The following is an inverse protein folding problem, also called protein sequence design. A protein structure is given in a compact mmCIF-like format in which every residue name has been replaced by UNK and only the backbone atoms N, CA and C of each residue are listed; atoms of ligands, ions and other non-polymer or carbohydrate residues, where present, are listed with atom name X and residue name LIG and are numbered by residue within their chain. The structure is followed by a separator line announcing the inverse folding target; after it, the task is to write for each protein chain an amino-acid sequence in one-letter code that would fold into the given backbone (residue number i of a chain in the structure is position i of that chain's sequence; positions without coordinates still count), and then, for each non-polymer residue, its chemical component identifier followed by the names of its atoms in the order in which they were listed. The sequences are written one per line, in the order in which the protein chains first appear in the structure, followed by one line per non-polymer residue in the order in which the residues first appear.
data_IF_272855404861
#
_entry.id   IF_272855404861
#
_cell.length_a   1.000
_cell.length_b   1.000
_cell.length_c   1.000
_cell.angle_alpha   90.00
_cell.angle_beta   90.00
_cell.angle_gamma   90.00
#
_symmetry.space_group_name_H-M   'P 1'
#
loop_
_entity.id
_entity.type
_entity.pdbx_description
1 polymer ?
#
# COMPACT_ATOMS: atom_id res chain seq x y z
N UNK A 1 -0.37 -18.62 7.96
CA UNK A 1 0.87 -18.94 6.77
C UNK A 1 1.19 -17.69 6.60
N UNK A 2 2.11 -17.63 6.53
CA UNK A 2 3.34 -16.63 6.30
C UNK A 2 3.27 -16.83 4.35
N UNK A 3 2.85 -15.61 4.08
CA UNK A 3 2.93 -15.53 2.35
C UNK A 3 4.13 -15.38 1.74
N UNK A 4 4.49 -15.26 0.42
CA UNK A 4 5.24 -14.88 -0.03
C UNK A 4 5.66 -13.11 -0.49
N UNK A 5 6.55 -12.63 -0.54
CA UNK A 5 6.26 -10.90 -0.51
C UNK A 5 7.10 -10.60 -2.31
N UNK A 6 6.29 -10.57 -3.08
CA UNK A 6 7.01 -9.97 -4.22
C UNK A 6 6.84 -8.38 -4.28
N UNK A 7 7.93 -8.08 -4.92
CA UNK A 7 8.34 -6.99 -5.06
C UNK A 7 8.43 -6.64 -6.73
N UNK A 8 7.88 -5.41 -7.80
CA UNK A 8 8.46 -5.39 -8.98
C UNK A 8 9.42 -3.87 -8.92
N UNK A 9 10.00 -3.76 -9.62
CA UNK A 9 10.86 -2.55 -9.96
C UNK A 9 10.20 -1.33 -9.97
N UNK A 10 8.82 -1.00 -10.19
CA UNK A 10 7.48 -0.12 -10.07
C UNK A 10 7.73 0.60 -8.42
N UNK A 11 7.07 -1.23 -7.75
CA UNK A 11 7.31 -0.75 -6.31
C UNK A 11 8.09 0.30 -5.87
N UNK A 12 9.53 -0.07 -6.09
CA UNK A 12 10.78 0.14 -5.23
C UNK A 12 11.31 2.05 -5.84
N UNK A 13 11.04 2.19 -7.02
CA UNK A 13 11.08 3.29 -7.91
C UNK A 13 9.67 4.55 -7.04
N UNK A 14 8.73 3.80 -6.71
CA UNK A 14 6.95 4.31 -6.08
C UNK A 14 7.56 4.85 -4.73
N UNK A 15 8.32 3.78 -3.78
CA UNK A 15 8.86 3.99 -2.99
C UNK A 15 9.55 4.79 -2.51
N UNK A 16 10.65 5.05 -3.53
CA UNK A 16 11.87 6.04 -3.58
C UNK A 16 11.18 6.99 -3.88
N UNK A 17 10.51 7.61 -4.21
CA UNK A 17 9.36 8.73 -4.52
C UNK A 17 8.53 9.63 -3.69
N UNK A 18 8.34 8.82 -2.67
CA UNK A 18 7.80 8.95 -1.48
C UNK A 18 9.03 10.23 -0.35
N UNK A 19 8.23 11.24 0.06
CA UNK A 19 9.21 12.15 0.90
C UNK A 19 9.24 11.03 1.44
N UNK A 20 10.66 12.00 2.56
CA UNK A 20 11.62 10.94 3.72
C UNK A 20 11.29 11.58 4.96
N UNK A 21 9.78 12.46 5.30
CA UNK A 21 9.57 12.80 6.23
C UNK A 21 9.36 11.95 7.41
N UNK A 22 9.21 11.66 8.91
CA UNK A 22 9.09 10.75 9.60
C UNK A 22 7.92 10.74 9.80
N UNK A 23 6.72 11.18 9.57
CA UNK A 23 5.72 10.88 8.88
C UNK A 23 5.25 10.21 8.14
N UNK A 24 5.66 10.17 6.85
CA UNK A 24 5.62 9.56 5.65
C UNK A 24 5.86 8.31 5.83
N UNK A 25 7.41 8.17 6.32
CA UNK A 25 7.84 6.46 7.08
C UNK A 25 6.91 5.47 7.42
N UNK A 26 6.68 6.42 8.69
CA UNK A 26 5.78 6.04 9.50
C UNK A 26 4.17 5.57 9.19
N UNK A 27 3.90 6.19 8.71
CA UNK A 27 2.52 5.77 7.78
C UNK A 27 2.90 4.87 6.74
N UNK A 28 4.16 4.83 5.77
CA UNK A 28 4.38 4.05 4.80
C UNK A 28 4.19 2.82 5.55
N UNK A 29 4.88 2.58 6.06
CA UNK A 29 5.73 1.25 7.15
C UNK A 29 4.45 0.54 7.92
N UNK A 30 3.21 1.38 8.50
CA UNK A 30 2.63 0.77 9.27
C UNK A 30 1.15 0.34 8.22
N UNK A 31 1.12 0.97 6.98
CA UNK A 31 0.55 0.72 5.70
C UNK A 31 0.84 -0.64 5.18
N UNK A 32 2.12 -0.75 5.15
CA UNK A 32 2.76 -1.80 4.42
C UNK A 32 2.99 -3.43 5.44
N UNK A 33 3.02 -3.39 6.54
CA UNK A 33 2.64 -4.18 7.53
C UNK A 33 1.10 -4.78 7.58
N UNK A 34 0.21 -3.99 7.31
CA UNK A 34 -1.08 -4.44 7.65
C UNK A 34 -0.70 -5.10 6.01
N UNK A 35 -0.58 -4.57 4.85
CA UNK A 35 -0.65 -4.95 3.42
C UNK A 35 -0.04 -6.51 3.57
N UNK A 36 0.89 -6.56 4.44
CA UNK A 36 1.25 -7.77 4.35
C UNK A 36 0.71 -8.96 5.41
N UNK A 37 0.86 -8.46 6.39
CA UNK A 37 -0.39 -9.38 7.84
C UNK A 37 -2.18 -9.84 7.62
N UNK A 38 -2.73 -9.08 6.36
CA UNK A 38 -4.28 -9.02 6.39
C UNK A 38 -4.05 -8.62 4.86
N UNK A 39 -3.63 -9.31 3.78
CA UNK A 39 -3.80 -9.02 2.39
C UNK A 39 -5.11 -9.06 2.07
N UNK A 40 -6.36 -9.89 2.40
CA UNK A 40 -7.91 -10.20 2.02
C UNK A 40 -8.56 -9.02 3.36
N UNK A 41 -8.03 -8.38 3.56
CA UNK A 41 -8.74 -7.58 4.90
C UNK A 41 -9.75 -5.94 4.06
N UNK A 42 -9.27 -5.90 2.49
CA UNK A 42 -9.85 -5.27 1.65
C UNK A 42 -10.37 -5.84 0.30
N UNK A 43 -11.61 -5.96 -0.17
CA UNK A 43 -12.02 -6.58 -1.21
C UNK A 43 -10.96 -5.78 -2.47
N UNK A 44 -10.74 -6.76 -3.89
CA UNK A 44 -10.48 -6.61 -4.89
C UNK A 44 -11.53 -5.43 -5.62
N UNK A 45 -10.85 -4.33 -6.62
CA UNK A 45 -11.39 -3.37 -7.22
C UNK A 45 -12.15 -4.29 -8.00
N UNK A 46 -13.45 -4.23 -8.78
CA UNK A 46 -14.29 -4.75 -9.63
C UNK A 46 -13.68 -4.71 -10.78
N UNK A 47 -14.10 -6.08 -11.23
CA UNK A 47 -12.94 -6.28 -12.83
C UNK A 47 -11.38 -6.75 -12.02
N UNK A 48 -10.87 -6.41 -11.33
CA UNK A 48 -9.32 -6.28 -11.23
C UNK A 48 -8.79 -7.44 -10.02
N UNK A 49 -7.59 -7.78 -10.40
CA UNK A 49 -7.00 -8.66 -9.23
C UNK A 49 -6.37 -7.98 -8.18
N UNK A 50 -6.80 -6.38 -8.39
CA UNK A 50 -5.98 -5.67 -7.52
C UNK A 50 -6.07 -5.19 -6.41
N UNK A 51 -5.98 -5.06 -4.92
CA UNK A 51 -6.42 -4.04 -4.11
C UNK A 51 -6.34 -2.95 -3.94
N UNK A 52 -6.61 -2.14 -3.58
CA UNK A 52 -5.92 -0.73 -2.87
C UNK A 52 -6.45 -0.16 -1.43
N UNK A 53 -5.22 -1.00 -0.21
CA UNK A 53 -5.17 -0.71 0.55
C UNK A 53 -5.00 0.72 1.00
N UNK A 54 -5.34 1.93 1.80
CA UNK A 54 -5.09 3.64 1.94
C UNK A 54 -5.11 3.71 3.49
N UNK A 55 -4.50 4.67 3.69
CA UNK A 55 -4.78 5.65 5.16
C UNK A 55 -5.62 6.95 4.78
N UNK A 56 -6.15 7.48 5.65
CA UNK A 56 -6.70 8.50 5.70
C UNK A 56 -5.87 9.62 6.26
N UNK A 57 -5.79 10.89 5.87
CA UNK A 57 -4.73 12.09 6.68
C UNK A 57 -5.01 12.55 7.73
N UNK A 58 -4.18 12.51 8.43
CA UNK A 58 -4.07 12.97 10.14
C UNK A 58 -3.36 13.63 10.79
N UNK A 59 -3.54 15.16 10.71
CA UNK A 59 -2.52 16.21 10.95
C UNK A 59 -1.62 16.36 10.02
N UNK A 60 -0.60 15.73 10.66
CA UNK A 60 0.69 15.68 9.72
C UNK A 60 1.12 14.26 9.06
N UNK A 61 0.27 13.58 9.77
CA UNK A 61 0.35 12.33 8.89
C UNK A 61 -0.42 12.20 7.04
N UNK A 62 0.46 11.88 6.05
CA UNK A 62 0.07 12.03 4.90
C UNK A 62 -1.15 10.84 4.71
N UNK A 63 -1.87 10.80 3.61
CA UNK A 63 -3.18 9.41 2.92
C UNK A 63 -2.06 9.02 1.89
N UNK A 64 -1.65 7.74 2.49
CA UNK A 64 -1.12 7.30 1.45
C UNK A 64 -1.83 5.48 0.68
N UNK A 65 -1.64 5.19 -0.29
CA UNK A 65 -2.30 4.24 -0.81
C UNK A 65 -1.20 2.93 -1.68
N UNK A 66 -1.08 2.12 -1.43
CA UNK A 66 -0.72 0.75 -1.62
C UNK A 66 -1.74 -0.27 -2.26
N UNK A 67 -1.03 -0.16 -3.66
CA UNK A 67 -1.54 -0.85 -4.67
C UNK A 67 -0.72 -2.55 -4.56
N UNK A 68 -1.82 -3.72 -4.61
CA UNK A 68 -1.03 -4.55 -4.21
C UNK A 68 -2.01 -5.94 -4.89
N UNK A 69 -1.62 -7.24 -5.19
CA UNK A 69 -2.11 -8.14 -5.77
C UNK A 69 -2.49 -9.77 -4.38
N UNK A 70 -3.26 -10.53 -4.40
CA UNK A 70 -3.14 -11.61 -3.75
C UNK A 70 -3.49 -13.11 -4.29
N UNK A 71 -2.57 -13.62 -4.47
CA UNK A 71 -2.86 -15.19 -4.65
C UNK A 71 -2.48 -16.01 -3.77
N UNK A 72 -2.78 -17.35 -4.30
CA UNK A 72 -2.80 -18.42 -2.94
C UNK A 72 -1.65 -18.29 -2.34
N UNK A 73 -0.62 -18.19 -2.28
CA UNK A 73 0.95 -18.41 -1.52
C UNK A 73 1.90 -16.64 -2.21
N UNK A 74 1.21 -16.26 -2.91
CA UNK A 74 1.91 -14.72 -3.04
C UNK A 74 1.38 -13.65 -2.75
N UNK A 75 1.55 -12.55 -1.85
CA UNK A 75 1.53 -11.06 -2.10
C UNK A 75 2.68 -10.53 -2.69
N UNK A 76 2.03 -9.55 -3.87
CA UNK A 76 2.71 -9.09 -5.02
C UNK A 76 2.29 -7.38 -4.60
N UNK A 77 3.12 -6.71 -4.38
CA UNK A 77 3.29 -5.12 -4.14
C UNK A 77 3.49 -4.40 -5.51
N UNK A 78 3.10 -3.41 -6.01
CA UNK A 78 3.11 -3.18 -7.18
C UNK A 78 2.94 -1.21 -7.25
N UNK A 79 2.46 -0.65 -6.35
CA UNK A 79 2.84 0.76 -5.86
C UNK A 79 2.90 1.41 -4.57
N UNK A 80 3.61 2.14 -4.20
CA UNK A 80 2.87 2.92 -2.90
C UNK A 80 3.27 4.29 -3.34
N UNK A 81 2.14 4.88 -3.00
CA UNK A 81 1.97 6.73 -3.23
C UNK A 81 1.13 7.20 -2.21
N UNK A 82 1.46 8.62 -2.29
CA UNK A 82 0.80 9.78 -1.71
C UNK A 82 -0.37 9.87 -2.35
N UNK A 83 -1.46 10.48 -2.17
CA UNK A 83 -3.01 10.44 -3.03
C UNK A 83 -3.54 11.38 -2.08
N UNK A 84 -4.60 12.13 -3.30
CA UNK A 84 -5.24 13.33 -2.60
C UNK A 84 -6.22 12.61 -2.52
N UNK A 85 -6.74 12.77 -1.42
CA UNK A 85 -8.28 12.73 -0.78
C UNK A 85 -9.38 13.67 -1.33
N UNK A 86 -9.75 12.83 -2.71
CA UNK A 86 -11.07 13.72 -3.01
C UNK A 86 -11.98 14.54 -1.54
N UNK A 87 -12.01 15.43 -1.55
CA UNK A 87 -13.31 16.13 -0.72
C UNK A 87 -14.58 15.94 -0.55
N UNK A 88 -15.13 14.99 -0.46
CA UNK A 88 -16.39 14.84 -0.39
C UNK A 88 -17.48 15.68 -0.64
#
# INVERSE_FOLDING_TARGET
MLRRVKTFNAFYESLSALDRSPETTETGAVLLLRVVNRPESVPPVPGFRIRVMRTASHGAFPALRVLYAVDDTTISLMCIEQYDELAD
#
